data_IF_864899196936
#
_entry.id   IF_864899196936
#
_cell.length_a   1.000
_cell.length_b   1.000
_cell.length_c   1.000
_cell.angle_alpha   90.00
_cell.angle_beta   90.00
_cell.angle_gamma   90.00
#
_symmetry.space_group_name_H-M   'P 1'
#
loop_
_entity.id
_entity.type
_entity.pdbx_description
1 polymer ?
#
# COMPACT_ATOMS: atom_id res chain seq x y z
N UNK A 1 -0.14 14.71 -5.25
CA UNK A 1 -1.48 14.44 -4.14
C UNK A 1 -0.87 12.92 -3.39
N UNK A 2 -1.52 13.23 -2.07
CA UNK A 2 -1.10 12.18 -1.33
C UNK A 2 -2.45 10.98 -1.75
N UNK A 3 -1.26 9.50 -1.88
CA UNK A 3 -1.69 8.24 -2.29
C UNK A 3 -2.40 7.11 -0.66
N UNK A 4 -3.83 6.91 -0.93
CA UNK A 4 -3.80 6.04 -0.12
C UNK A 4 -4.66 4.75 -0.63
N UNK A 5 -3.76 3.49 -0.23
CA UNK A 5 -4.35 1.86 -0.51
C UNK A 5 -5.27 1.53 0.24
N UNK A 6 -6.68 1.17 0.11
CA UNK A 6 -7.50 0.22 0.52
C UNK A 6 -7.49 -1.07 -0.10
N UNK A 7 -7.57 -2.00 0.51
CA UNK A 7 -7.52 -3.51 0.44
C UNK A 7 -9.21 -4.11 -0.31
N UNK A 8 -9.96 -3.10 -0.62
CA UNK A 8 -11.07 -3.62 -1.52
C UNK A 8 -10.87 -3.04 -2.91
N UNK A 9 -11.36 -3.65 -3.90
CA UNK A 9 -11.84 -3.37 -5.34
C UNK A 9 -12.86 -2.52 -4.64
N UNK A 10 -13.11 -1.38 -5.47
CA UNK A 10 -14.41 -0.70 -5.13
C UNK A 10 -15.03 -0.54 -6.19
N UNK A 11 -16.32 -0.41 -6.03
CA UNK A 11 -17.57 -0.52 -7.15
C UNK A 11 -17.08 0.99 -8.13
N UNK A 12 -16.95 0.29 -9.01
CA UNK A 12 -16.84 2.18 -10.39
C UNK A 12 -17.76 2.81 -9.99
N UNK A 13 -19.06 2.87 -9.56
CA UNK A 13 -20.10 3.79 -9.25
C UNK A 13 -19.87 4.23 -7.81
N UNK A 14 -19.25 4.00 -7.21
CA UNK A 14 -18.80 4.76 -5.58
C UNK A 14 -18.83 6.40 -5.62
N UNK A 15 -19.58 6.64 -4.47
CA UNK A 15 -19.91 8.38 -4.78
C UNK A 15 -18.65 8.81 -3.79
N UNK A 16 -18.69 8.32 -2.94
CA UNK A 16 -18.06 8.45 -1.34
C UNK A 16 -17.30 7.13 -0.58
N UNK A 17 -16.20 8.06 -0.32
CA UNK A 17 -14.95 6.74 0.38
C UNK A 17 -14.61 7.25 1.66
N UNK A 18 -14.81 6.55 2.65
CA UNK A 18 -14.30 6.35 4.01
C UNK A 18 -13.14 5.91 4.44
N UNK A 19 -12.12 6.33 4.66
CA UNK A 19 -10.77 6.36 5.24
C UNK A 19 -11.01 6.23 6.91
N UNK A 20 -10.67 5.08 7.42
CA UNK A 20 -10.28 4.64 8.96
C UNK A 20 -8.97 4.68 9.37
N UNK A 21 -8.83 4.84 11.18
CA UNK A 21 -7.71 4.04 11.70
C UNK A 21 -6.81 4.96 10.76
N UNK A 22 -5.40 4.25 10.64
CA UNK A 22 -4.27 4.60 10.26
C UNK A 22 -3.90 5.77 9.39
N UNK A 23 -5.11 5.29 8.31
CA UNK A 23 -5.20 6.66 7.11
C UNK A 23 -5.79 7.97 7.72
N UNK A 24 -6.97 7.86 8.62
CA UNK A 24 -7.54 8.96 8.66
C UNK A 24 -6.66 9.29 9.66
N UNK A 25 -5.59 8.95 10.61
CA UNK A 25 -4.58 9.83 11.19
C UNK A 25 -3.71 10.36 10.49
N UNK A 26 -2.82 9.73 9.43
CA UNK A 26 -1.96 10.41 8.48
C UNK A 26 -2.50 11.54 8.12
N UNK A 27 -3.79 11.54 7.14
CA UNK A 27 -4.61 12.72 6.74
C UNK A 27 -4.68 13.45 7.94
N UNK A 28 -5.42 13.68 8.64
CA UNK A 28 -5.33 14.49 9.95
C UNK A 28 -4.40 14.39 10.49
N UNK A 29 -3.41 14.17 11.04
CA UNK A 29 -2.51 14.65 11.98
C UNK A 29 -1.25 15.04 10.96
N UNK A 30 -0.87 13.81 10.20
CA UNK A 30 0.56 14.20 9.87
C UNK A 30 0.92 15.07 8.90
N UNK A 31 -0.33 14.73 7.36
CA UNK A 31 -0.59 15.59 6.24
C UNK A 31 -1.34 17.09 6.87
N UNK A 32 -2.06 17.13 7.98
CA UNK A 32 -2.84 18.27 8.47
C UNK A 32 -3.67 18.49 7.47
N UNK A 33 -3.90 17.93 6.38
CA UNK A 33 -5.46 18.11 4.98
C UNK A 33 -6.54 19.04 5.88
N UNK A 34 -7.15 19.64 4.96
CA UNK A 34 -8.39 20.55 5.10
C UNK A 34 -9.52 19.37 4.24
N UNK A 35 -10.71 20.11 4.94
CA UNK A 35 -11.72 19.71 3.73
C UNK A 35 -11.69 21.12 2.31
N UNK A 36 -12.31 20.02 1.29
CA UNK A 36 -12.23 20.52 -0.29
C UNK A 36 -10.44 20.20 -0.96
N UNK A 37 -9.29 19.05 -0.45
CA UNK A 37 -8.16 19.23 -0.76
C UNK A 37 -8.13 17.67 -1.10
N UNK A 38 -6.96 17.11 -2.59
CA UNK A 38 -7.55 16.68 -3.03
C UNK A 38 -7.04 15.30 -2.76
N UNK A 39 -7.28 13.78 -2.42
CA UNK A 39 -6.54 12.78 -2.21
C UNK A 39 -6.69 11.71 -3.00
N UNK A 40 -5.79 10.79 -3.37
CA UNK A 40 -5.90 9.94 -4.29
C UNK A 40 -6.22 8.04 -3.71
N UNK A 41 -7.28 7.31 -3.90
CA UNK A 41 -7.21 6.33 -3.27
C UNK A 41 -7.35 5.36 -4.18
N UNK A 42 -6.56 4.38 -3.81
CA UNK A 42 -6.05 3.27 -5.03
C UNK A 42 -6.58 2.02 -4.67
N UNK A 43 -7.15 1.27 -5.19
CA UNK A 43 -8.15 0.35 -4.84
C UNK A 43 -7.14 -1.25 -4.97
N UNK A 44 -6.25 -0.77 -5.36
CA UNK A 44 -4.91 -2.14 -5.82
C UNK A 44 -5.55 -3.11 -6.75
N UNK A 45 -6.91 -3.01 -7.48
CA UNK A 45 -7.04 -3.71 -8.91
C UNK A 45 -6.70 -2.56 -10.00
N UNK A 46 -6.06 -1.66 -9.71
CA UNK A 46 -5.71 -0.77 -11.00
C UNK A 46 -6.53 0.02 -11.42
N UNK A 47 -6.81 0.82 -10.38
CA UNK A 47 -7.94 1.95 -10.21
C UNK A 47 -7.95 2.87 -9.62
N UNK A 48 -7.74 4.11 -9.89
CA UNK A 48 -7.44 5.58 -8.76
C UNK A 48 -8.44 6.26 -9.14
N UNK A 49 -8.98 6.19 -7.66
CA UNK A 49 -10.39 7.20 -7.34
C UNK A 49 -9.44 8.77 -6.76
N UNK A 50 -10.28 9.63 -7.89
CA UNK A 50 -9.34 11.33 -7.32
C UNK A 50 -10.62 11.56 -6.76
N UNK A 51 -10.31 12.11 -5.37
CA UNK A 51 -11.22 12.05 -4.40
C UNK A 51 -10.90 13.77 -3.67
N UNK A 52 -12.18 14.38 -3.03
CA UNK A 52 -12.03 15.29 -2.39
C UNK A 52 -12.47 15.26 -1.06
N UNK A 53 -11.62 15.96 0.24
CA UNK A 53 -12.07 15.45 1.35
C UNK A 53 -13.33 16.06 2.15
N UNK A 54 -14.23 15.48 2.11
CA UNK A 54 -15.90 16.33 2.29
C UNK A 54 -16.30 16.67 3.86
N UNK A 55 -15.18 15.93 4.92
CA UNK A 55 -15.46 15.97 5.94
C UNK A 55 -14.19 14.79 6.56
N UNK A 56 -14.34 15.36 8.33
CA UNK A 56 -13.67 14.75 9.46
C UNK A 56 -14.89 14.17 10.35
N UNK A 57 -15.02 13.13 10.48
CA UNK A 57 -15.28 12.27 11.41
C UNK A 57 -14.46 11.81 12.37
N UNK A 58 -15.17 11.12 13.89
CA UNK A 58 -14.16 10.87 14.98
C UNK A 58 -13.68 9.45 14.32
N UNK A 59 -12.38 9.27 14.11
CA UNK A 59 -11.28 7.73 13.80
C UNK A 59 -11.77 8.09 12.20
N UNK A 60 -11.89 8.78 11.44
CA UNK A 60 -12.45 8.63 10.00
C UNK A 60 -12.63 10.04 8.96
N UNK A 61 -12.24 9.67 7.68
CA UNK A 61 -12.04 10.81 6.95
C UNK A 61 -12.83 10.51 5.81
N UNK A 62 -14.42 11.34 5.49
CA UNK A 62 -14.83 11.45 4.32
C UNK A 62 -14.69 12.02 3.27
N UNK A 63 -14.32 11.04 2.05
CA UNK A 63 -13.88 11.21 0.85
C UNK A 63 -15.13 11.48 -0.10
N UNK A 64 -15.16 11.88 -1.02
CA UNK A 64 -16.16 12.12 -2.15
C UNK A 64 -15.67 12.27 -3.48
N UNK A 65 -16.17 10.69 -4.42
CA UNK A 65 -15.04 10.77 -5.44
C UNK A 65 -15.53 11.42 -6.51
N UNK A 66 -14.74 12.09 -7.20
CA UNK A 66 -14.97 12.95 -8.29
C UNK A 66 -14.57 12.78 -9.56
N UNK A 67 -13.85 11.38 -9.99
CA UNK A 67 -13.14 10.87 -11.10
C UNK A 67 -12.58 9.58 -10.61
N UNK A 68 -12.72 8.65 -11.72
CA UNK A 68 -12.14 7.70 -11.64
C UNK A 68 -11.65 6.76 -12.78
N UNK A 69 -10.08 6.72 -12.29
CA UNK A 69 -8.83 6.51 -13.27
C UNK A 69 -8.70 5.15 -13.56
N UNK A 70 -8.17 4.78 -14.69
CA UNK A 70 -7.36 3.05 -14.84
C UNK A 70 -6.23 3.69 -14.99
N UNK A 71 -5.51 2.99 -13.81
CA UNK A 71 -4.03 3.37 -13.43
C UNK A 71 -3.42 2.42 -14.07
N UNK A 72 -2.40 3.37 -14.77
CA UNK A 72 -1.56 2.55 -16.27
C UNK A 72 -0.52 2.78 -15.67
N UNK A 73 -0.14 2.56 -14.26
CA UNK A 73 1.34 2.72 -13.87
C UNK A 73 2.27 1.55 -13.92
N UNK A 74 1.69 0.26 -13.83
CA UNK A 74 2.16 -1.31 -13.97
C UNK A 74 2.27 -1.41 -15.20
N UNK A 75 4.17 -1.92 -14.93
CA UNK A 75 4.75 -2.26 -16.13
C UNK A 75 4.06 -3.28 -16.85
N UNK A 76 4.25 -3.94 -18.21
CA UNK A 76 3.29 -5.00 -19.09
C UNK A 76 4.35 -6.20 -19.27
N UNK A 77 5.14 -6.20 -18.23
CA UNK A 77 5.89 -7.80 -17.94
C UNK A 77 5.50 -7.52 -16.47
N UNK A 78 5.41 -9.00 -15.48
CA UNK A 78 5.33 -9.71 -14.36
C UNK A 78 6.22 -10.25 -14.06
N UNK A 79 6.78 -9.82 -13.22
CA UNK A 79 8.17 -10.76 -12.67
C UNK A 79 7.98 -10.77 -10.85
N UNK A 80 8.21 -12.32 -10.60
CA UNK A 80 8.21 -13.05 -9.34
C UNK A 80 9.20 -12.46 -9.13
N UNK A 81 9.62 -12.21 -7.91
CA UNK A 81 11.30 -12.15 -7.41
C UNK A 81 11.06 -13.19 -6.39
N UNK A 82 12.30 -14.25 -6.43
CA UNK A 82 12.42 -15.27 -4.99
C UNK A 82 13.94 -14.43 -4.65
N UNK A 83 13.56 -14.53 -3.10
CA UNK A 83 14.57 -13.12 -2.81
C UNK A 83 15.17 -14.54 -1.40
N UNK A 84 16.67 -14.49 -1.55
CA UNK A 84 17.28 -15.49 -0.23
C UNK A 84 16.93 -14.30 0.55
N UNK A 85 17.22 -15.14 2.11
CA UNK A 85 17.06 -14.20 3.11
C UNK A 85 18.18 -13.09 3.19
N UNK A 86 18.56 -12.08 3.50
CA UNK A 86 19.40 -11.32 4.18
C UNK A 86 20.21 -11.32 5.61
N UNK A 87 21.27 -11.09 5.93
CA UNK A 87 21.37 -11.04 6.75
C UNK A 87 21.26 -9.26 7.44
N UNK A 88 20.88 -9.09 8.80
CA UNK A 88 20.25 -7.88 9.20
C UNK A 88 19.19 -7.30 8.68
N UNK A 89 18.92 -5.94 8.46
CA UNK A 89 17.46 -5.61 7.87
C UNK A 89 17.37 -4.76 6.52
N UNK A 90 18.10 -5.52 5.98
CA UNK A 90 18.29 -5.41 4.26
C UNK A 90 17.22 -6.03 3.59
N UNK A 91 16.20 -7.05 3.97
CA UNK A 91 14.77 -6.94 3.61
C UNK A 91 14.25 -5.66 2.95
N UNK A 92 13.62 -5.34 3.80
CA UNK A 92 12.99 -3.97 3.95
C UNK A 92 13.14 -2.85 2.43
N UNK A 93 14.67 -2.53 2.69
CA UNK A 93 15.13 -1.71 1.53
C UNK A 93 14.82 -2.94 -0.15
N UNK A 94 14.82 -4.30 -0.25
CA UNK A 94 14.75 -4.69 -1.18
C UNK A 94 13.27 -4.87 -1.63
N UNK A 95 12.56 -4.99 -0.45
CA UNK A 95 11.41 -5.14 -0.71
C UNK A 95 10.75 -3.33 -1.41
N UNK A 96 11.11 -2.27 -0.90
CA UNK A 96 10.41 -1.04 -1.27
C UNK A 96 11.30 -0.63 -2.66
N UNK A 97 12.42 -1.28 -2.97
CA UNK A 97 13.20 -1.10 -4.04
C UNK A 97 12.23 -2.00 -5.33
N UNK A 98 11.78 -3.05 -4.99
CA UNK A 98 11.25 -4.23 -6.32
C UNK A 98 9.99 -3.65 -6.21
N UNK A 99 9.25 -3.40 -5.38
CA UNK A 99 7.87 -2.62 -5.71
C UNK A 99 8.26 -1.35 -6.66
N UNK A 100 9.16 -0.40 -6.31
CA UNK A 100 9.26 0.68 -7.08
C UNK A 100 9.83 0.34 -8.43
N UNK A 101 10.24 -0.99 -8.49
CA UNK A 101 10.93 -1.52 -9.82
C UNK A 101 9.53 -2.01 -10.67
N UNK A 102 8.56 -2.54 -9.46
CA UNK A 102 7.20 -3.16 -10.87
C UNK A 102 7.00 -4.49 -10.49
N UNK A 103 7.78 -5.20 -9.26
CA UNK A 103 7.77 -6.40 -9.24
C UNK A 103 6.37 -6.57 -8.76
N UNK A 104 5.61 -8.13 -9.26
CA UNK A 104 4.59 -8.13 -9.23
C UNK A 104 4.22 -9.05 -7.98
N UNK A 105 5.11 -10.06 -7.20
CA UNK A 105 5.64 -10.90 -6.26
C UNK A 105 7.08 -10.91 -5.78
N UNK A 106 6.77 -10.78 -4.20
CA UNK A 106 8.08 -11.11 -3.69
C UNK A 106 7.81 -12.71 -2.79
N UNK A 107 8.53 -13.45 -2.74
CA UNK A 107 8.75 -14.63 -2.23
C UNK A 107 9.84 -14.84 -1.37
N UNK A 108 9.93 -14.48 -0.42
CA UNK A 108 10.77 -14.94 0.56
C UNK A 108 11.43 -16.22 0.66
N UNK A 109 12.70 -16.93 0.51
CA UNK A 109 13.23 -18.20 0.50
C UNK A 109 14.29 -18.31 1.41
N UNK A 110 13.98 -19.48 2.06
CA UNK A 110 15.02 -20.00 3.07
C UNK A 110 16.13 -21.00 1.82
N UNK A 111 17.84 -19.96 1.74
CA UNK A 111 18.46 -20.95 0.81
C UNK A 111 19.72 -21.88 1.66
N UNK A 112 20.21 -22.87 1.27
CA UNK A 112 21.10 -23.78 1.95
C UNK A 112 22.09 -22.82 2.81
N UNK A 113 22.59 -21.90 1.61
CA UNK A 113 24.22 -21.15 2.48
C UNK A 113 23.44 -19.71 3.08
N UNK A 114 22.05 -19.51 3.11
CA UNK A 114 21.70 -18.45 3.90
C UNK A 114 21.72 -18.67 5.71
N UNK A 115 22.67 -17.80 6.10
CA UNK A 115 23.18 -17.30 7.31
C UNK A 115 21.38 -16.99 8.26
N UNK A 116 20.44 -16.23 7.73
CA UNK A 116 19.55 -16.09 8.48
C UNK A 116 18.40 -17.14 8.02
N UNK A 117 18.17 -17.81 9.03
CA UNK A 117 17.01 -18.55 9.13
C UNK A 117 15.58 -17.42 9.80
N UNK A 118 14.42 -17.89 8.89
CA UNK A 118 12.70 -17.40 9.35
C UNK A 118 12.13 -18.20 10.60
N UNK A 119 12.70 -18.09 11.65
CA UNK A 119 12.01 -19.07 12.84
C UNK A 119 10.50 -18.76 12.73
N UNK A 120 9.93 -19.84 12.75
CA UNK A 120 8.28 -20.24 12.37
C UNK A 120 7.10 -19.26 13.48
N UNK A 121 7.98 -18.82 14.81
CA UNK A 121 7.37 -17.95 16.04
C UNK A 121 7.67 -16.07 15.69
N UNK A 122 8.39 -16.34 14.32
CA UNK A 122 8.70 -14.66 13.55
C UNK A 122 7.79 -14.21 12.20
N UNK A 123 7.98 -15.46 11.99
CA UNK A 123 7.28 -14.99 10.08
C UNK A 123 6.19 -14.39 10.26
N UNK A 124 5.13 -14.56 11.01
CA UNK A 124 4.01 -13.87 10.63
C UNK A 124 4.24 -12.43 11.13
N UNK A 125 5.41 -12.05 12.32
CA UNK A 125 5.34 -10.83 12.14
C UNK A 125 6.07 -9.81 11.79
N UNK A 126 7.07 -10.84 11.03
CA UNK A 126 8.08 -10.38 9.14
C UNK A 126 6.98 -10.30 7.96
N UNK A 127 6.48 -10.67 7.94
CA UNK A 127 5.28 -10.59 6.88
C UNK A 127 4.39 -9.44 6.89
N UNK A 128 4.09 -8.84 8.02
CA UNK A 128 3.07 -7.75 8.23
C UNK A 128 4.08 -7.06 8.08
N UNK A 129 5.10 -6.47 8.32
CA UNK A 129 5.93 -5.21 7.97
C UNK A 129 6.55 -5.33 6.84
N UNK A 130 6.75 -6.79 6.00
CA UNK A 130 6.74 -6.56 4.58
C UNK A 130 5.87 -6.16 3.78
N UNK A 131 4.71 -6.66 4.35
CA UNK A 131 3.40 -6.43 3.33
C UNK A 131 3.48 -4.53 3.92
N UNK A 132 3.66 -4.13 4.64
CA UNK A 132 3.58 -2.78 4.98
C UNK A 132 4.55 -1.94 4.58
N UNK A 133 5.19 -2.37 4.25
CA UNK A 133 6.57 -1.72 3.29
C UNK A 133 6.06 -1.70 1.64
N UNK A 134 5.80 -2.32 1.46
CA UNK A 134 4.91 -2.85 -0.17
C UNK A 134 4.31 -2.21 -0.54
N UNK A 135 3.15 -1.39 0.75
CA UNK A 135 2.13 -0.72 0.24
C UNK A 135 2.61 0.78 0.34
#
# INVERSE_FOLDING_TARGET
>A
MPRFFVEQCLPADVKQIRLVQDDAHHITHVLRMREGEEVVVCDGAGTDHITLIEGFETGSVILKVVEVKENSTEPRWQACLYQGLPKGDKMDLIIQKAVELGVSKIIPVECSRSISKLPANKLARRLERWNRIAL
#
